data_IF_014948264805
#
_entry.id   IF_014948264805
#
_cell.length_a   1.000
_cell.length_b   1.000
_cell.length_c   1.000
_cell.angle_alpha   90.00
_cell.angle_beta   90.00
_cell.angle_gamma   90.00
#
_symmetry.space_group_name_H-M   'P 1'
#
loop_
_entity.id
_entity.type
_entity.pdbx_description
1 polymer ?
#
# COMPACT_ATOMS: atom_id res chain seq x y z
N UNK A 1 -11.81 23.36 9.07
CA UNK A 1 -11.46 21.74 9.50
C UNK A 1 -10.97 20.82 8.56
N UNK A 2 -9.94 20.69 7.95
CA UNK A 2 -9.85 20.49 6.97
C UNK A 2 -9.34 19.20 7.15
N UNK A 3 -10.43 18.21 6.42
CA UNK A 3 -10.57 16.59 6.54
C UNK A 3 -9.26 16.19 5.66
N UNK A 4 -8.62 15.49 6.11
CA UNK A 4 -7.53 14.42 5.22
C UNK A 4 -7.44 13.92 4.64
N UNK A 5 -6.70 14.27 3.48
CA UNK A 5 -6.90 13.64 2.19
C UNK A 5 -6.51 12.69 2.13
N UNK A 6 -7.49 11.42 1.39
CA UNK A 6 -6.99 10.14 1.07
C UNK A 6 -5.37 10.34 0.86
N UNK A 7 -4.52 9.30 1.52
CA UNK A 7 -3.35 9.03 1.04
C UNK A 7 -2.82 7.41 0.04
N UNK A 8 -2.06 8.15 -1.02
CA UNK A 8 -1.81 7.42 -2.09
C UNK A 8 -0.51 6.89 -2.20
N UNK A 9 -0.16 6.08 -2.93
CA UNK A 9 0.88 5.63 -2.83
C UNK A 9 1.65 4.50 -4.12
N UNK A 10 1.94 4.91 -5.65
CA UNK A 10 2.01 4.17 -6.91
C UNK A 10 3.52 3.76 -6.72
N UNK A 11 3.31 2.65 -7.53
CA UNK A 11 4.17 1.75 -8.16
C UNK A 11 4.31 2.15 -9.52
N UNK A 12 4.55 3.49 -10.15
CA UNK A 12 4.57 4.06 -11.58
C UNK A 12 5.35 2.56 -12.72
N UNK A 13 4.53 2.44 -13.72
CA UNK A 13 4.61 1.75 -14.95
C UNK A 13 4.73 2.34 -16.16
N UNK A 14 5.52 3.13 -16.80
CA UNK A 14 5.00 3.61 -18.25
C UNK A 14 4.78 2.36 -19.43
N UNK A 15 4.28 1.29 -19.01
CA UNK A 15 3.72 0.35 -19.95
C UNK A 15 2.66 -0.36 -19.55
N UNK A 16 2.00 0.25 -18.17
CA UNK A 16 1.26 0.39 -17.94
C UNK A 16 -0.22 1.55 -18.52
N UNK A 17 -1.49 1.24 -18.24
CA UNK A 17 -2.36 2.10 -19.23
C UNK A 17 -2.28 3.12 -18.93
N UNK A 18 -2.24 3.86 -17.17
CA UNK A 18 -2.77 5.10 -16.68
C UNK A 18 -1.26 5.20 -16.25
N UNK A 19 -0.26 4.89 -16.34
CA UNK A 19 1.41 5.35 -15.70
C UNK A 19 1.92 4.41 -14.44
N UNK A 20 0.82 3.55 -13.67
CA UNK A 20 1.06 2.68 -12.85
C UNK A 20 1.04 1.33 -13.09
N UNK A 21 1.44 1.03 -12.28
CA UNK A 21 0.86 -1.12 -12.41
C UNK A 21 -0.21 -1.38 -11.24
N UNK A 22 0.46 -0.68 -9.95
CA UNK A 22 -0.39 -0.81 -8.39
C UNK A 22 -0.48 0.27 -7.85
N UNK A 23 -1.04 0.33 -6.85
CA UNK A 23 -1.57 2.01 -5.89
C UNK A 23 -1.83 1.07 -4.62
N UNK A 24 -1.78 1.71 -3.43
CA UNK A 24 -2.49 1.27 -2.53
C UNK A 24 -2.93 2.56 -1.47
N UNK A 25 -3.85 3.34 -1.32
CA UNK A 25 -4.41 4.47 -0.37
C UNK A 25 -4.89 4.06 0.71
N UNK A 26 -4.93 4.78 1.74
CA UNK A 26 -5.57 4.78 2.77
C UNK A 26 -6.50 6.44 2.71
N UNK A 27 -7.75 5.53 2.92
CA UNK A 27 -9.10 6.48 3.32
C UNK A 27 -9.38 6.65 4.73
N UNK A 28 -9.00 8.16 4.94
CA UNK A 28 -9.08 8.44 6.46
C UNK A 28 -10.54 8.90 6.51
N UNK A 29 -11.93 8.68 6.26
CA UNK A 29 -12.96 8.53 6.24
C UNK A 29 -13.90 7.40 6.55
N UNK A 30 -12.63 6.43 7.49
CA UNK A 30 -13.15 4.80 7.76
C UNK A 30 -11.87 4.28 8.19
N UNK A 31 -11.08 4.47 8.52
CA UNK A 31 -8.89 3.86 8.34
C UNK A 31 -8.96 2.73 7.75
N UNK A 32 -9.44 2.57 6.16
CA UNK A 32 -9.34 1.98 5.56
C UNK A 32 -8.19 2.24 4.22
N UNK A 33 -7.85 0.11 4.64
CA UNK A 33 -7.00 0.56 3.43
C UNK A 33 -7.04 0.04 2.23
N UNK A 34 -6.81 0.45 0.67
CA UNK A 34 -7.21 -0.74 -0.24
C UNK A 34 -5.53 -0.56 -1.16
N UNK A 35 -5.01 -2.24 -1.46
CA UNK A 35 -4.73 -2.48 -2.41
C UNK A 35 -5.08 -2.53 -3.69
N UNK A 36 -4.15 -1.88 -5.00
CA UNK A 36 -4.79 -1.93 -6.74
C UNK A 36 -4.01 -2.74 -7.39
N UNK A 37 -4.25 -3.49 -7.73
CA UNK A 37 -3.29 -4.02 -9.25
C UNK A 37 -3.85 -3.37 -10.19
N UNK A 38 -3.67 -2.58 -11.62
CA UNK A 38 -3.70 -1.89 -12.58
C UNK A 38 -3.29 -2.08 -14.09
N UNK A 39 -2.26 -3.40 -13.73
CA UNK A 39 -2.08 -3.89 -14.90
C UNK A 39 -1.74 -5.30 -14.82
N UNK A 40 -2.38 -6.05 -15.74
CA UNK A 40 -2.74 -7.14 -15.98
C UNK A 40 -1.33 -7.80 -16.58
N UNK A 41 -0.28 -7.76 -15.55
CA UNK A 41 1.33 -8.53 -16.18
C UNK A 41 1.15 -9.98 -15.62
N UNK A 42 0.67 -10.55 -14.92
CA UNK A 42 0.22 -11.56 -14.47
C UNK A 42 1.10 -11.50 -13.19
N UNK A 43 1.26 -10.54 -12.96
CA UNK A 43 2.33 -10.20 -10.94
C UNK A 43 0.91 -10.43 -10.05
N UNK A 44 0.89 -10.53 -9.16
CA UNK A 44 0.16 -10.22 -8.15
C UNK A 44 0.63 -8.59 -7.26
N UNK A 45 -0.08 -8.30 -6.39
CA UNK A 45 0.37 -6.58 -5.62
C UNK A 45 0.30 -7.26 -4.37
N UNK A 46 1.18 -6.48 -3.58
CA UNK A 46 1.50 -6.60 -2.39
C UNK A 46 1.17 -5.22 -1.29
N UNK A 47 0.42 -4.47 -0.35
CA UNK A 47 0.39 -3.78 0.17
C UNK A 47 1.34 -3.80 1.43
N UNK A 48 2.05 -2.66 1.70
CA UNK A 48 2.44 -2.76 3.20
C UNK A 48 2.13 -1.42 4.13
N UNK A 49 1.73 -1.67 4.99
CA UNK A 49 1.40 -0.96 6.00
C UNK A 49 2.74 -0.67 6.96
N UNK A 50 3.20 0.35 7.43
CA UNK A 50 4.58 0.19 8.64
C UNK A 50 4.03 1.31 9.32
N UNK A 51 3.81 1.35 11.25
CA UNK A 51 4.27 1.77 12.09
C UNK A 51 5.17 2.34 12.55
N UNK A 52 5.56 4.01 13.24
CA UNK A 52 7.14 4.36 13.54
C UNK A 52 6.95 3.89 14.92
N UNK A 53 7.91 2.97 15.63
CA UNK A 53 7.94 2.57 17.09
C UNK A 53 8.83 2.85 17.32
N UNK A 54 9.70 3.55 17.86
CA UNK A 54 11.13 4.22 18.48
C UNK A 54 11.80 3.66 19.35
N UNK A 55 11.01 2.58 20.22
CA UNK A 55 10.91 1.72 21.41
C UNK A 55 11.72 0.41 20.70
N UNK A 56 10.81 0.23 19.36
CA UNK A 56 11.63 -1.17 18.70
C UNK A 56 12.17 -0.78 18.02
N UNK A 57 13.01 0.84 17.89
CA UNK A 57 14.19 0.89 16.81
C UNK A 57 13.80 1.74 15.26
N UNK A 58 12.65 1.80 14.77
CA UNK A 58 12.50 2.61 13.63
C UNK A 58 10.83 1.50 13.33
N UNK A 59 10.79 1.62 12.18
CA UNK A 59 9.59 1.19 11.94
C UNK A 59 8.83 -0.78 11.31
N UNK A 60 7.62 -0.79 11.93
CA UNK A 60 7.64 -2.25 11.84
C UNK A 60 7.00 -2.61 11.32
N UNK A 61 6.41 -3.81 10.62
CA UNK A 61 5.31 -3.74 9.87
C UNK A 61 4.10 -4.22 10.65
N UNK A 62 2.90 -3.38 10.32
CA UNK A 62 1.64 -3.93 10.97
C UNK A 62 0.69 -4.63 10.05
N UNK A 63 0.50 -4.24 8.83
CA UNK A 63 -0.20 -4.93 8.09
C UNK A 63 0.36 -5.07 6.64
N UNK A 64 0.27 -6.20 5.88
CA UNK A 64 -0.05 -6.38 4.36
C UNK A 64 -1.04 -7.08 4.04
N UNK A 65 -1.29 -6.12 2.88
CA UNK A 65 -2.23 -6.94 2.02
C UNK A 65 -1.54 -7.32 0.14
N UNK A 66 -1.97 -8.60 0.51
CA UNK A 66 -1.80 -9.25 -1.13
C UNK A 66 -3.37 -8.72 -2.01
N UNK A 67 -3.16 -8.36 -3.04
CA UNK A 67 -3.92 -8.46 -4.16
C UNK A 67 -3.80 -9.44 -5.38
N UNK A 68 -4.59 -10.26 -5.87
CA UNK A 68 -3.76 -11.20 -6.91
C UNK A 68 -3.42 -10.79 -7.98
N UNK A 69 -3.27 -11.32 -9.26
CA UNK A 69 -3.26 -11.30 -10.62
C UNK A 69 -4.57 -10.04 -11.16
N UNK A 70 -5.24 -9.80 -10.31
CA UNK A 70 -6.57 -9.27 -10.91
C UNK A 70 -6.14 -7.88 -11.55
N UNK A 71 -6.32 -7.63 -12.83
CA UNK A 71 -6.94 -6.01 -13.44
C UNK A 71 -7.53 -5.67 -13.33
N UNK A 72 -7.10 -4.25 -12.47
CA UNK A 72 -8.54 -3.48 -12.22
C UNK A 72 -9.47 -3.87 -10.96
N UNK A 73 -8.83 -4.73 -9.43
CA UNK A 73 -8.82 -5.40 -8.67
C UNK A 73 -8.57 -4.75 -7.91
N UNK A 74 -8.91 -4.70 -6.27
CA UNK A 74 -8.32 -4.62 -5.54
C UNK A 74 -8.66 -5.32 -4.25
N UNK A 75 -7.82 -5.59 -3.32
CA UNK A 75 -7.62 -5.75 -1.56
C UNK A 75 -8.36 -4.78 -0.96
N UNK A 76 -8.99 -5.15 0.01
CA UNK A 76 -9.18 -3.68 1.38
C UNK A 76 -8.91 -4.64 2.42
N UNK A 77 -8.36 -3.59 3.33
CA UNK A 77 -7.89 -4.15 5.30
C UNK A 77 -8.41 -3.06 5.86
N UNK A 78 -9.24 -3.05 7.00
CA UNK A 78 -9.42 -2.26 8.09
C UNK A 78 -8.21 -1.76 9.37
N UNK A 79 -7.73 -0.57 9.58
CA UNK A 79 -6.60 -0.47 10.57
C UNK A 79 -6.62 0.52 11.35
N UNK A 80 -6.51 0.86 12.59
CA UNK A 80 -6.99 1.93 12.95
C UNK A 80 -5.63 2.82 13.01
N UNK A 81 -5.92 4.14 12.25
CA UNK A 81 -5.16 4.73 12.56
C UNK A 81 -4.62 6.28 13.61
N UNK A 82 -3.83 6.05 14.75
CA UNK A 82 -4.07 6.55 15.64
C UNK A 82 -3.13 8.29 15.20
N UNK A 83 -3.71 9.20 15.23
CA UNK A 83 -2.84 10.94 15.32
C UNK A 83 -1.72 10.75 16.12
N UNK A 84 -1.59 10.44 16.99
CA UNK A 84 -0.46 10.22 17.77
C UNK A 84 0.99 9.58 17.27
N UNK A 85 0.78 8.56 15.61
CA UNK A 85 1.99 7.89 15.45
C UNK A 85 2.01 8.17 14.23
N UNK A 86 2.95 8.07 13.36
CA UNK A 86 3.72 8.03 11.99
C UNK A 86 3.60 6.92 11.45
N UNK A 87 2.84 6.82 10.08
CA UNK A 87 2.72 5.39 9.40
C UNK A 87 3.57 5.37 8.04
N UNK A 88 3.42 4.63 7.22
CA UNK A 88 4.06 4.39 6.02
C UNK A 88 3.89 3.71 5.18
N UNK A 89 3.24 3.60 4.10
CA UNK A 89 2.67 2.74 3.32
C UNK A 89 3.88 2.98 2.05
N UNK A 90 3.99 1.63 1.32
CA UNK A 90 4.64 1.21 0.16
C UNK A 90 3.51 -0.07 -0.99
N UNK A 91 4.05 -0.28 -2.25
CA UNK A 91 3.33 -1.36 -2.61
C UNK A 91 4.19 -1.81 -3.90
N UNK A 92 3.67 -3.04 -3.98
CA UNK A 92 4.88 -3.85 -4.80
C UNK A 92 4.56 -5.13 -5.59
N UNK A 93 5.14 -4.93 -6.24
CA UNK A 93 4.95 -6.53 -7.26
C UNK A 93 5.43 -7.63 -6.65
N UNK A 94 4.69 -8.87 -6.73
CA UNK A 94 5.16 -10.20 -6.57
C UNK A 94 4.59 -11.41 -6.91
N UNK A 95 5.21 -12.19 -6.89
CA UNK A 95 4.74 -13.28 -7.79
C UNK A 95 3.68 -14.66 -7.50
N UNK A 96 3.53 -14.10 -6.36
CA UNK A 96 2.68 -14.96 -5.70
C UNK A 96 2.17 -14.53 -4.30
N UNK A 97 1.02 -15.48 -3.65
CA UNK A 97 0.47 -15.15 -2.62
C UNK A 97 1.64 -15.54 -1.45
N UNK A 98 2.51 -16.58 -1.35
CA UNK A 98 3.26 -17.08 -0.74
C UNK A 98 4.74 -16.41 -0.63
N UNK A 99 4.53 -15.80 -1.74
CA UNK A 99 6.19 -14.76 -2.50
C UNK A 99 6.37 -13.76 -1.25
N UNK A 100 7.60 -13.60 -0.65
CA UNK A 100 7.86 -12.79 0.48
C UNK A 100 8.83 -11.79 -0.29
N UNK A 101 9.47 -12.04 -1.28
CA UNK A 101 10.75 -11.53 -2.50
C UNK A 101 9.84 -10.85 -3.35
N UNK A 102 10.00 -9.09 -3.30
CA UNK A 102 9.13 -8.40 -4.04
C UNK A 102 10.08 -8.12 -5.43
N UNK A 103 9.36 -8.03 -6.18
CA UNK A 103 9.85 -7.69 -7.47
C UNK A 103 10.07 -6.02 -8.03
N UNK A 104 9.31 -5.22 -7.83
CA UNK A 104 9.26 -4.01 -8.28
C UNK A 104 8.13 -3.21 -6.86
N UNK A 105 9.08 -2.26 -6.67
CA UNK A 105 8.34 -1.60 -5.41
C UNK A 105 8.25 -0.15 -5.68
N UNK A 106 7.32 0.67 -5.24
CA UNK A 106 7.22 2.32 -4.51
C UNK A 106 8.28 2.74 -3.77
N UNK A 107 8.56 3.48 -3.76
CA UNK A 107 9.01 4.15 -2.29
C UNK A 107 8.06 4.40 -1.23
N UNK A 108 8.70 4.74 -0.01
CA UNK A 108 7.60 4.86 1.04
C UNK A 108 6.71 6.15 1.18
N UNK A 109 5.50 6.04 0.83
CA UNK A 109 5.00 7.48 1.28
C UNK A 109 4.87 7.19 2.96
N UNK A 110 5.18 8.60 3.56
CA UNK A 110 4.63 8.59 5.12
C UNK A 110 3.47 9.41 5.25
N UNK A 111 2.46 9.21 6.07
CA UNK A 111 1.50 10.19 6.93
C UNK A 111 0.97 9.65 8.31
N UNK A 112 0.01 10.66 8.66
CA UNK A 112 -0.23 10.66 9.69
C UNK A 112 -1.10 11.72 9.91
N UNK A 113 -2.27 11.61 10.80
CA UNK A 113 -3.99 11.73 11.05
C UNK A 113 -4.01 13.36 11.77
#
# INVERSE_FOLDING_TARGET
>A
MAYSGNTWVYLNNSSAPNGYSAAMVHVDDGDLFRVYDNFSDGRGVRGYLDILKPEEGGYVRVHSSYNGNGYISYSQFPYDVVSTRTYRMKVCTVDGMEDSTPAACSSWVRFSE
#
